data_IF_447007857776
#
_entry.id   IF_447007857776
#
_cell.length_a   1.000
_cell.length_b   1.000
_cell.length_c   1.000
_cell.angle_alpha   90.00
_cell.angle_beta   90.00
_cell.angle_gamma   90.00
#
_symmetry.space_group_name_H-M   'P 1'
#
loop_
_entity.id
_entity.type
_entity.pdbx_description
1 polymer ?
#
# COMPACT_ATOMS: atom_id res chain seq x y z
N UNK A 1 5.79 -19.25 -28.87
CA UNK A 1 6.74 -18.32 -28.65
C UNK A 1 6.37 -17.83 -27.25
N UNK A 2 7.44 -17.63 -26.30
CA UNK A 2 6.97 -16.92 -25.06
C UNK A 2 7.56 -15.68 -24.77
N UNK A 3 6.60 -14.71 -24.05
CA UNK A 3 7.34 -13.55 -24.08
C UNK A 3 6.91 -13.38 -22.24
N UNK A 4 8.10 -11.98 -21.59
CA UNK A 4 7.70 -11.97 -20.26
C UNK A 4 7.23 -10.49 -20.24
N UNK A 5 6.50 -10.09 -19.75
CA UNK A 5 6.38 -8.92 -18.94
C UNK A 5 6.65 -7.98 -17.69
N UNK A 6 7.34 -7.39 -17.31
CA UNK A 6 7.40 -6.90 -16.04
C UNK A 6 7.25 -5.69 -15.16
N UNK A 7 6.14 -5.48 -14.95
CA UNK A 7 5.99 -3.63 -14.41
C UNK A 7 6.74 -3.56 -12.85
N UNK A 8 7.34 -2.73 -13.13
CA UNK A 8 7.75 -2.10 -11.64
C UNK A 8 6.67 -1.26 -11.08
N UNK A 9 6.12 -1.26 -10.50
CA UNK A 9 4.89 -0.36 -9.64
C UNK A 9 5.50 0.21 -8.65
N UNK A 10 4.60 1.62 -8.37
CA UNK A 10 4.97 1.90 -6.75
C UNK A 10 5.20 1.32 -5.31
N UNK A 11 3.85 0.20 -5.70
CA UNK A 11 3.71 -0.79 -4.54
C UNK A 11 3.88 -2.28 -4.81
N UNK A 12 4.12 -2.31 -5.96
CA UNK A 12 3.90 -3.97 -6.20
C UNK A 12 4.75 -4.19 -7.53
N UNK A 13 5.19 -5.20 -7.75
CA UNK A 13 6.06 -5.62 -8.66
C UNK A 13 5.41 -6.97 -9.45
N UNK A 14 4.93 -6.66 -10.92
CA UNK A 14 3.52 -7.33 -11.09
C UNK A 14 4.31 -7.85 -12.14
N UNK A 15 4.19 -9.55 -13.06
CA UNK A 15 4.98 -9.90 -14.27
C UNK A 15 3.51 -10.88 -14.89
N UNK A 16 4.03 -10.96 -15.96
CA UNK A 16 2.95 -12.09 -16.97
C UNK A 16 3.93 -12.23 -17.77
N UNK A 17 3.44 -13.79 -17.99
CA UNK A 17 4.49 -14.81 -18.97
C UNK A 17 3.10 -15.20 -20.03
N UNK A 18 3.04 -14.99 -21.41
CA UNK A 18 2.97 -15.29 -22.55
C UNK A 18 3.12 -16.47 -23.25
N UNK A 19 2.43 -17.58 -23.68
CA UNK A 19 2.93 -18.54 -25.06
C UNK A 19 1.90 -17.44 -25.88
N UNK A 20 2.35 -16.89 -27.18
CA UNK A 20 1.86 -16.39 -27.75
C UNK A 20 0.65 -15.50 -27.14
N UNK A 21 -0.88 -15.08 -27.91
CA UNK A 21 -1.77 -14.38 -27.09
C UNK A 21 -2.16 -14.99 -25.60
N UNK A 22 -1.96 -16.11 -24.98
CA UNK A 22 -2.31 -17.09 -24.15
C UNK A 22 -1.69 -16.52 -22.38
N UNK A 23 -1.80 -15.81 -21.86
CA UNK A 23 -1.16 -16.02 -20.42
C UNK A 23 -0.99 -17.67 -19.96
N UNK A 24 0.18 -17.84 -19.32
CA UNK A 24 0.51 -19.29 -19.13
C UNK A 24 1.04 -18.81 -17.50
N UNK A 25 1.30 -17.98 -16.87
CA UNK A 25 1.66 -17.45 -15.40
C UNK A 25 1.73 -16.01 -15.45
N UNK A 26 1.24 -15.34 -14.07
CA UNK A 26 1.10 -14.39 -13.87
C UNK A 26 1.41 -14.01 -12.02
N UNK A 27 2.22 -12.88 -11.66
CA UNK A 27 2.07 -12.29 -10.34
C UNK A 27 2.38 -11.49 -10.18
N UNK A 28 1.72 -11.06 -8.52
CA UNK A 28 1.46 -9.62 -8.11
C UNK A 28 2.19 -9.89 -6.68
N UNK A 29 3.64 -8.90 -6.85
CA UNK A 29 3.97 -8.95 -5.09
C UNK A 29 4.44 -7.94 -4.35
N UNK A 30 3.89 -7.59 -3.60
CA UNK A 30 4.14 -6.48 -2.92
C UNK A 30 5.39 -6.14 -2.40
N UNK A 31 6.11 -5.03 -2.85
CA UNK A 31 7.73 -4.81 -2.60
C UNK A 31 8.30 -4.57 -1.24
N UNK A 32 7.78 -4.01 -0.73
CA UNK A 32 7.47 -2.73 0.71
C UNK A 32 9.42 -1.91 0.94
N UNK A 33 9.33 -1.56 0.07
CA UNK A 33 10.79 -0.48 -1.19
C UNK A 33 11.58 -1.56 -1.45
N UNK A 34 11.71 -2.81 -1.50
CA UNK A 34 12.64 -3.96 -1.84
C UNK A 34 12.02 -4.33 -3.08
N UNK A 35 12.11 -3.69 -3.90
CA UNK A 35 11.59 -4.69 -5.82
C UNK A 35 13.19 -4.96 -6.03
N UNK A 36 14.19 -5.15 -5.92
CA UNK A 36 14.94 -5.80 -5.97
C UNK A 36 15.28 -7.44 -5.33
N UNK A 37 15.11 -7.44 -4.22
CA UNK A 37 14.45 -8.71 -3.77
C UNK A 37 13.56 -9.80 -4.37
N UNK A 38 12.24 -8.37 -4.31
CA UNK A 38 10.95 -9.22 -4.65
C UNK A 38 11.08 -9.65 -5.93
N UNK A 39 11.21 -9.12 -7.05
CA UNK A 39 11.60 -9.36 -8.69
C UNK A 39 12.53 -10.78 -8.76
N UNK A 40 13.60 -10.87 -7.87
CA UNK A 40 14.41 -11.93 -7.89
C UNK A 40 13.55 -12.91 -7.06
N UNK A 41 13.21 -13.52 -6.58
CA UNK A 41 12.27 -14.01 -5.48
C UNK A 41 11.02 -14.13 -6.74
N UNK A 42 10.21 -13.32 -7.05
CA UNK A 42 9.13 -13.49 -8.07
C UNK A 42 9.58 -14.44 -9.25
N UNK A 43 10.89 -13.82 -9.95
CA UNK A 43 11.55 -14.56 -11.42
C UNK A 43 11.72 -16.40 -11.18
N UNK A 44 12.25 -16.32 -9.73
CA UNK A 44 12.46 -17.53 -9.10
C UNK A 44 11.97 -18.50 -9.34
N UNK A 45 10.90 -18.19 -8.82
CA UNK A 45 9.80 -18.55 -8.59
C UNK A 45 8.98 -19.26 -9.47
N UNK A 46 9.30 -19.15 -10.80
CA UNK A 46 8.55 -19.32 -11.79
C UNK A 46 9.73 -20.47 -12.82
N UNK A 47 9.28 -21.25 -13.73
CA UNK A 47 10.26 -21.72 -14.95
C UNK A 47 10.06 -21.27 -15.85
N UNK A 48 10.89 -20.22 -16.29
CA UNK A 48 11.27 -19.14 -16.92
C UNK A 48 11.75 -20.00 -18.33
N UNK A 49 11.39 -20.01 -19.45
CA UNK A 49 12.21 -20.48 -20.75
C UNK A 49 13.61 -19.88 -20.93
N UNK A 50 14.61 -20.16 -20.86
CA UNK A 50 15.51 -19.86 -21.69
C UNK A 50 15.89 -18.84 -22.68
N UNK A 51 16.30 -17.46 -22.24
CA UNK A 51 16.53 -16.35 -23.26
C UNK A 51 14.88 -15.93 -24.08
N UNK A 52 14.04 -15.98 -22.60
CA UNK A 52 12.58 -15.74 -22.77
C UNK A 52 12.91 -13.99 -23.09
N UNK A 53 11.70 -13.49 -24.85
CA UNK A 53 12.11 -12.17 -24.56
C UNK A 53 11.13 -11.08 -23.54
N UNK A 54 11.74 -10.16 -23.09
CA UNK A 54 11.23 -9.28 -21.73
C UNK A 54 11.36 -8.09 -22.51
N UNK A 55 10.29 -7.70 -21.94
CA UNK A 55 9.93 -6.23 -21.40
C UNK A 55 9.29 -5.89 -20.01
N UNK A 56 10.28 -4.68 -19.72
CA UNK A 56 10.02 -3.90 -18.88
C UNK A 56 9.10 -2.53 -18.66
N UNK A 57 7.95 -2.07 -18.31
CA UNK A 57 7.41 -0.70 -17.80
C UNK A 57 7.45 -0.52 -16.17
N UNK A 58 6.93 0.36 -15.98
CA UNK A 58 7.14 1.16 -14.47
C UNK A 58 8.22 2.19 -14.29
N UNK A 59 8.07 2.79 -13.97
CA UNK A 59 9.18 3.83 -13.56
C UNK A 59 10.73 3.93 -13.19
N UNK A 60 10.50 2.44 -12.10
CA UNK A 60 11.86 1.97 -11.78
C UNK A 60 12.65 0.83 -12.08
N UNK A 61 11.32 0.52 -12.90
CA UNK A 61 11.69 -0.60 -13.68
C UNK A 61 12.82 -0.29 -15.05
N UNK A 62 12.04 1.00 -15.75
CA UNK A 62 12.59 1.11 -16.60
C UNK A 62 14.37 1.82 -16.90
N UNK A 63 14.26 2.56 -15.51
CA UNK A 63 15.74 2.88 -15.17
C UNK A 63 16.74 2.01 -14.46
N UNK A 64 16.06 0.84 -14.04
CA UNK A 64 17.26 0.06 -12.95
C UNK A 64 17.44 -1.29 -13.33
N UNK A 65 16.33 -1.65 -14.34
CA UNK A 65 16.34 -3.01 -15.21
C UNK A 65 17.21 -2.95 -16.42
N UNK A 66 18.39 -3.95 -16.44
CA UNK A 66 18.85 -4.08 -17.62
C UNK A 66 18.25 -5.11 -18.74
N UNK A 67 17.01 -4.38 -19.01
CA UNK A 67 15.94 -4.96 -19.81
C UNK A 67 15.72 -3.68 -20.86
N UNK A 68 14.77 -4.12 -22.09
CA UNK A 68 14.46 -3.30 -22.96
C UNK A 68 13.12 -2.59 -22.01
N UNK A 69 12.87 -1.32 -22.58
CA UNK A 69 11.84 -0.97 -21.37
C UNK A 69 10.48 0.22 -22.02
N UNK A 70 9.86 0.10 -22.04
CA UNK A 70 8.78 1.18 -22.70
C UNK A 70 7.63 1.77 -21.42
N UNK A 71 7.34 2.96 -21.81
CA UNK A 71 6.02 3.59 -21.00
C UNK A 71 4.62 2.96 -20.98
N UNK A 72 4.38 2.91 -19.66
CA UNK A 72 2.90 2.18 -19.01
C UNK A 72 1.71 2.45 -20.10
N UNK A 73 1.67 3.50 -20.36
CA UNK A 73 0.76 3.93 -21.97
C UNK A 73 0.44 3.04 -23.04
N UNK A 74 1.47 2.79 -23.82
CA UNK A 74 2.05 1.96 -24.82
C UNK A 74 1.62 0.14 -24.37
N UNK A 75 2.00 -0.20 -22.82
CA UNK A 75 1.77 -1.76 -22.86
C UNK A 75 0.07 -1.44 -22.24
N UNK A 76 -0.80 -0.53 -22.50
CA UNK A 76 -2.28 0.19 -21.74
C UNK A 76 -2.86 -0.43 -23.26
N UNK A 77 -2.12 0.22 -24.27
CA UNK A 77 -2.70 0.45 -25.35
C UNK A 77 -2.18 -1.13 -26.31
N UNK A 78 -1.72 -1.70 -25.79
CA UNK A 78 -0.82 -3.04 -26.61
C UNK A 78 -1.88 -4.38 -25.78
N UNK A 79 -2.74 -4.07 -24.75
CA UNK A 79 -3.11 -5.16 -23.97
C UNK A 79 -4.63 -4.88 -24.43
N UNK A 80 -5.41 -3.62 -24.59
CA UNK A 80 -6.62 -3.02 -25.04
C UNK A 80 -6.64 -3.80 -26.99
N UNK A 81 -5.56 -3.29 -27.65
CA UNK A 81 -5.51 -4.01 -28.61
C UNK A 81 -6.07 -5.51 -29.19
N UNK A 82 -5.49 -6.30 -27.87
CA UNK A 82 -5.31 -7.58 -28.10
C UNK A 82 -6.67 -7.88 -27.81
N UNK A 83 -8.13 -6.86 -27.14
CA UNK A 83 -9.23 -7.10 -26.67
C UNK A 83 -10.33 -6.91 -27.79
N UNK A 84 -11.20 -7.65 -28.13
CA UNK A 84 -12.36 -8.08 -28.58
C UNK A 84 -13.33 -6.81 -28.47
N UNK A 85 -14.02 -5.99 -27.05
CA UNK A 85 -14.46 -4.70 -27.26
C UNK A 85 -13.88 -4.06 -27.11
N UNK A 86 -14.53 -2.64 -27.64
CA UNK A 86 -14.51 -1.28 -27.22
C UNK A 86 -14.58 -0.49 -26.78
N UNK A 87 -13.80 -0.13 -25.97
CA UNK A 87 -14.02 0.66 -24.41
C UNK A 87 -13.91 2.42 -24.90
N UNK A 88 -14.39 3.49 -24.06
CA UNK A 88 -14.67 4.94 -24.06
C UNK A 88 -13.39 5.05 -23.00
N UNK A 89 -13.29 4.34 -22.25
CA UNK A 89 -12.01 4.98 -21.42
C UNK A 89 -11.55 3.44 -20.46
N UNK A 90 -10.12 3.94 -19.49
CA UNK A 90 -9.46 2.89 -19.17
C UNK A 90 -9.21 3.87 -17.82
N UNK A 91 -9.82 3.29 -16.42
CA UNK A 91 -9.17 3.63 -15.08
C UNK A 91 -8.38 2.95 -14.48
N UNK A 92 -6.97 3.48 -14.46
CA UNK A 92 -6.17 2.49 -13.51
C UNK A 92 -6.24 3.15 -12.20
N UNK A 93 -6.27 2.20 -11.18
CA UNK A 93 -6.72 1.94 -10.01
C UNK A 93 -5.49 1.45 -9.19
N UNK A 94 -4.50 2.26 -9.33
CA UNK A 94 -2.70 2.02 -8.50
C UNK A 94 -2.78 1.68 -7.09
N UNK A 95 -1.86 1.50 -6.51
CA UNK A 95 -1.53 1.98 -5.21
C UNK A 95 -0.96 3.90 -4.60
N UNK A 96 -0.15 4.36 -5.67
CA UNK A 96 0.33 5.82 -5.19
C UNK A 96 -0.79 6.43 -6.04
N UNK A 97 -1.13 6.11 -7.49
CA UNK A 97 -1.71 6.98 -8.70
C UNK A 97 -3.22 6.38 -9.02
N UNK A 98 -4.00 7.55 -8.99
CA UNK A 98 -5.05 6.97 -10.19
C UNK A 98 -5.52 7.94 -11.41
N UNK A 99 -5.79 6.63 -12.29
CA UNK A 99 -4.86 7.72 -13.84
C UNK A 99 -6.64 7.31 -14.66
N UNK A 100 -7.04 8.29 -15.29
CA UNK A 100 -8.36 7.74 -16.43
C UNK A 100 -7.57 8.12 -17.65
N UNK A 101 -7.41 7.32 -18.58
CA UNK A 101 -7.36 7.71 -19.84
C UNK A 101 -8.30 7.52 -20.51
N UNK A 102 -8.69 8.33 -21.51
CA UNK A 102 -9.83 8.30 -22.73
C UNK A 102 -9.34 7.77 -23.97
N UNK A 103 -10.45 6.84 -24.45
CA UNK A 103 -9.96 5.77 -25.71
C UNK A 103 -10.38 6.10 -26.57
N UNK A 104 -9.98 6.49 -27.67
CA UNK A 104 -10.72 6.16 -28.96
C UNK A 104 -10.94 4.55 -29.74
N UNK A 105 -11.86 4.98 -30.66
CA UNK A 105 -12.64 3.97 -31.54
C UNK A 105 -11.25 2.72 -32.24
N UNK A 106 -9.84 3.34 -32.26
CA UNK A 106 -8.38 2.27 -32.49
C UNK A 106 -8.24 1.74 -31.34
N UNK A 107 -8.59 1.76 -30.16
CA UNK A 107 -8.28 1.46 -28.77
C UNK A 107 -6.75 2.34 -28.68
N UNK A 108 -6.65 3.49 -29.16
CA UNK A 108 -5.65 4.37 -28.57
C UNK A 108 -6.03 5.39 -27.79
N UNK A 109 -4.86 6.10 -26.86
CA UNK A 109 -5.33 6.42 -25.53
C UNK A 109 -5.27 7.81 -26.34
N UNK A 110 -5.97 8.60 -26.45
CA UNK A 110 -6.31 10.14 -26.83
C UNK A 110 -5.57 11.15 -25.70
N UNK A 111 -5.90 11.30 -24.26
CA UNK A 111 -5.68 11.87 -23.22
C UNK A 111 -5.33 11.12 -21.66
N UNK A 112 -5.07 11.81 -20.90
CA UNK A 112 -5.04 11.06 -19.66
C UNK A 112 -5.37 12.06 -18.77
N UNK A 113 -6.12 11.94 -17.84
CA UNK A 113 -6.50 12.87 -16.38
C UNK A 113 -5.56 12.32 -14.86
N UNK A 114 -4.66 12.60 -14.35
CA UNK A 114 -4.53 12.15 -13.55
C UNK A 114 -4.74 12.44 -12.08
N UNK A 115 -4.12 12.31 -10.72
CA UNK A 115 -4.48 12.68 -9.39
C UNK A 115 -3.85 12.82 -8.59
N UNK A 116 -1.97 12.69 -8.71
CA UNK A 116 -0.88 12.72 -8.15
C UNK A 116 -0.52 13.79 -6.96
N UNK A 117 -1.30 14.09 -6.54
CA UNK A 117 -1.10 14.84 -5.66
C UNK A 117 -1.32 15.16 -3.51
N UNK A 118 -2.32 13.55 -3.70
CA UNK A 118 -2.79 13.72 -2.46
C UNK A 118 -2.89 11.94 -2.00
N UNK A 119 -2.45 11.45 -1.13
CA UNK A 119 -2.72 9.92 -0.91
C UNK A 119 -3.84 9.91 -0.87
N UNK A 120 -4.80 10.66 -0.62
CA UNK A 120 -6.46 10.55 -0.06
C UNK A 120 -7.00 9.80 -1.20
N UNK A 121 -7.49 8.50 -1.41
CA UNK A 121 -8.22 7.86 -2.08
C UNK A 121 -7.29 7.09 -3.08
N UNK A 122 -6.17 6.05 -2.88
CA UNK A 122 -5.17 5.58 -3.56
C UNK A 122 -5.32 4.43 -2.61
N UNK A 123 -4.66 3.03 -3.70
CA UNK A 123 -5.17 1.86 -2.72
C UNK A 123 -3.58 1.79 -1.52
N UNK A 124 -3.11 2.53 -2.05
CA UNK A 124 -1.83 2.73 -0.78
C UNK A 124 -2.25 3.21 0.82
N UNK A 125 -2.95 4.30 0.68
CA UNK A 125 -3.60 4.75 1.52
C UNK A 125 -4.61 3.63 2.67
N UNK A 126 -5.24 3.06 1.71
CA UNK A 126 -5.78 2.10 1.82
C UNK A 126 -5.60 0.89 2.98
N UNK A 127 -4.32 0.53 2.54
CA UNK A 127 -3.83 -0.66 3.00
C UNK A 127 -3.15 -0.06 3.60
N UNK A 128 -2.52 1.04 4.02
CA UNK A 128 -2.29 1.71 5.22
C UNK A 128 -2.69 1.68 6.61
N UNK A 129 -4.46 2.38 6.19
CA UNK A 129 -5.43 2.22 7.32
C UNK A 129 -5.60 0.30 7.70
N UNK A 130 -5.43 0.56 6.90
CA UNK A 130 -6.16 -1.81 7.14
C UNK A 130 -5.37 -2.81 7.75
N UNK A 131 -3.94 -1.72 7.82
CA UNK A 131 -2.96 -1.97 8.62
C UNK A 131 -2.78 -1.43 10.16
N UNK A 132 -3.36 -0.12 10.31
CA UNK A 132 -3.45 0.06 11.24
C UNK A 132 -4.90 -0.27 12.33
N UNK A 133 -5.48 -1.25 11.47
CA UNK A 133 -6.81 -1.87 11.80
C UNK A 133 -6.31 -3.59 12.88
N UNK A 134 -5.35 -3.64 12.13
CA UNK A 134 -4.79 -4.72 12.56
C UNK A 134 -5.17 -5.83 11.22
N UNK A 135 -5.49 -5.25 10.28
CA UNK A 135 -6.64 -5.87 9.15
C UNK A 135 -5.02 -6.43 7.83
N UNK A 136 -5.53 -7.10 6.72
CA UNK A 136 -4.91 -7.73 5.75
C UNK A 136 -6.05 -7.18 4.46
N UNK A 137 -5.24 -7.05 3.68
CA UNK A 137 -6.00 -6.91 2.29
C UNK A 137 -7.17 -7.88 2.09
N UNK A 138 -6.97 -9.24 3.12
CA UNK A 138 -7.94 -10.60 2.33
C UNK A 138 -8.62 -9.98 3.61
N UNK A 139 -9.20 -9.91 4.26
CA UNK A 139 -9.72 -8.77 5.64
C UNK A 139 -11.01 -8.39 5.12
N UNK A 140 -10.72 -7.37 4.58
CA UNK A 140 -11.67 -6.88 3.21
C UNK A 140 -13.50 -7.89 2.81
N UNK A 141 -12.81 -9.01 2.37
CA UNK A 141 -13.83 -10.15 2.57
C UNK A 141 -14.88 -10.64 3.37
N UNK A 142 -14.16 -9.98 4.51
CA UNK A 142 -15.24 -10.93 5.73
C UNK A 142 -15.99 -9.45 6.33
N UNK A 143 -15.87 -8.56 5.95
CA UNK A 143 -17.07 -7.22 6.62
C UNK A 143 -18.35 -7.85 6.95
N UNK A 144 -18.98 -7.08 8.43
CA UNK A 144 -20.18 -7.56 8.38
C UNK A 144 -21.14 -7.06 7.24
N UNK A 145 -22.10 -7.86 7.13
CA UNK A 145 -23.10 -7.07 6.27
C UNK A 145 -23.55 -5.55 7.10
N UNK A 146 -23.84 -5.37 8.11
CA UNK A 146 -24.44 -4.62 9.01
C UNK A 146 -23.48 -3.02 9.02
N UNK A 147 -22.19 -3.68 8.76
CA UNK A 147 -21.39 -2.07 8.63
C UNK A 147 -22.23 -0.94 7.39
N UNK A 148 -21.70 -0.18 7.78
CA UNK A 148 -22.48 1.36 7.35
C UNK A 148 -21.46 2.31 6.86
N UNK A 149 -21.45 3.10 5.72
CA UNK A 149 -20.72 4.27 5.10
C UNK A 149 -20.60 5.20 6.20
N UNK A 150 -19.86 5.69 6.53
CA UNK A 150 -19.57 7.15 7.62
C UNK A 150 -18.94 8.02 6.80
N UNK A 151 -19.49 9.11 7.49
CA UNK A 151 -18.86 10.51 6.45
C UNK A 151 -17.51 10.87 7.26
N UNK A 152 -16.85 10.46 6.45
CA UNK A 152 -14.73 10.65 6.45
C UNK A 152 -14.15 12.10 6.55
N UNK A 153 -13.46 12.11 6.92
CA UNK A 153 -12.88 13.73 6.46
C UNK A 153 -11.97 13.36 5.55
N UNK A 154 -12.20 13.82 4.10
CA UNK A 154 -11.97 12.89 2.90
C UNK A 154 -10.78 14.03 2.55
N UNK A 155 -10.59 15.18 2.29
CA UNK A 155 -9.59 16.11 1.70
C UNK A 155 -8.49 15.45 1.42
N UNK A 156 -7.45 15.56 2.92
CA UNK A 156 -6.26 15.25 3.29
C UNK A 156 -6.30 14.07 4.02
N UNK A 157 -5.38 13.29 3.04
CA UNK A 157 -4.75 12.02 4.15
C UNK A 157 -4.21 11.92 5.62
N UNK A 158 -4.04 13.00 6.26
CA UNK A 158 -3.72 13.08 7.55
C UNK A 158 -4.49 13.30 8.39
N UNK A 159 -6.34 14.35 7.78
CA UNK A 159 -6.56 13.98 8.56
C UNK A 159 -8.02 12.77 8.41
N UNK A 160 -8.40 12.34 6.93
CA UNK A 160 -8.78 11.08 7.33
C UNK A 160 -8.41 10.32 8.03
N UNK A 161 -7.03 9.87 7.88
CA UNK A 161 -6.13 9.05 9.20
C UNK A 161 -6.24 9.32 10.80
N UNK A 162 -6.60 10.35 11.10
CA UNK A 162 -7.16 10.65 12.71
C UNK A 162 -8.51 10.75 12.72
N UNK A 163 -9.22 11.20 11.93
CA UNK A 163 -10.87 10.81 11.87
C UNK A 163 -11.05 9.55 11.98
N UNK A 164 -10.61 8.38 10.97
CA UNK A 164 -10.78 7.23 11.46
C UNK A 164 -10.11 6.39 12.63
N UNK A 165 -9.35 6.98 13.34
CA UNK A 165 -8.83 6.50 14.79
C UNK A 165 -9.28 6.78 15.63
N UNK A 166 -9.81 7.95 15.60
CA UNK A 166 -10.69 8.63 16.53
C UNK A 166 -11.88 8.26 16.62
N UNK A 167 -12.88 8.02 15.75
CA UNK A 167 -14.06 6.75 15.33
C UNK A 167 -13.97 5.68 15.80
N UNK A 168 -12.89 4.91 15.93
CA UNK A 168 -12.25 3.48 16.44
C UNK A 168 -12.18 3.82 18.14
N UNK A 169 -11.27 4.56 18.37
CA UNK A 169 -11.15 5.17 19.80
C UNK A 169 -12.43 4.84 20.61
N UNK A 170 -13.40 5.67 19.95
CA UNK A 170 -14.65 6.25 20.12
C UNK A 170 -15.75 5.54 20.81
N UNK A 171 -15.49 4.54 19.21
CA UNK A 171 -16.55 2.87 19.66
C UNK A 171 -17.62 3.87 18.77
N UNK A 172 -17.47 4.72 18.15
CA UNK A 172 -18.30 5.76 17.17
C UNK A 172 -18.33 4.32 16.01
N UNK A 173 -17.12 4.37 15.38
CA UNK A 173 -17.08 3.32 14.06
C UNK A 173 -16.82 1.75 14.14
N UNK A 174 -16.90 0.84 13.53
CA UNK A 174 -16.12 -0.48 13.73
C UNK A 174 -15.12 0.01 12.32
N UNK A 175 -14.17 -1.65 12.46
CA UNK A 175 -13.49 -1.27 11.34
C UNK A 175 -14.05 -1.95 10.31
N UNK A 176 -15.08 -2.55 10.12
CA UNK A 176 -15.56 -2.50 9.09
C UNK A 176 -16.16 -1.43 8.17
N UNK A 177 -16.81 -0.78 9.09
CA UNK A 177 -17.53 0.82 8.59
C UNK A 177 -16.28 1.38 8.33
N UNK A 178 -15.26 1.72 8.66
CA UNK A 178 -13.90 2.73 8.12
C UNK A 178 -13.81 1.59 6.87
N UNK A 179 -13.84 0.17 6.89
CA UNK A 179 -13.33 -0.47 5.02
C UNK A 179 -14.37 0.62 4.13
N UNK A 180 -15.81 0.22 4.63
CA UNK A 180 -16.41 0.65 3.67
C UNK A 180 -16.30 2.28 3.54
N UNK A 181 -16.02 2.92 4.21
CA UNK A 181 -16.36 4.75 4.26
C UNK A 181 -15.35 4.84 3.00
N UNK A 182 -13.97 3.99 3.62
CA UNK A 182 -12.64 4.24 2.79
C UNK A 182 -12.96 3.79 1.08
N UNK A 183 -13.49 2.79 1.03
CA UNK A 183 -13.94 2.10 -0.43
C UNK A 183 -14.89 3.08 -0.74
N UNK A 184 -15.79 3.98 -0.57
CA UNK A 184 -16.65 5.13 -1.02
C UNK A 184 -15.80 6.19 -1.31
N UNK A 185 -14.85 6.81 -0.56
CA UNK A 185 -13.85 7.84 -1.03
C UNK A 185 -13.31 7.26 -2.33
N UNK A 186 -12.65 6.45 -2.28
CA UNK A 186 -11.54 5.78 -3.42
C UNK A 186 -13.10 6.07 -4.60
N UNK A 187 -14.48 5.48 -4.67
CA UNK A 187 -15.25 5.62 -5.67
C UNK A 187 -15.49 6.75 -5.92
N UNK A 188 -15.84 8.01 -4.85
CA UNK A 188 -16.39 8.78 -5.26
C UNK A 188 -15.03 10.08 -6.15
N UNK A 189 -13.82 9.49 -6.08
CA UNK A 189 -12.44 9.92 -6.73
C UNK A 189 -12.61 9.28 -8.31
N UNK A 190 -13.29 8.35 -8.45
CA UNK A 190 -12.82 7.75 -9.63
C UNK A 190 -14.57 8.69 -10.51
N UNK A 191 -15.28 8.40 -10.02
CA UNK A 191 -16.55 8.76 -10.69
C UNK A 191 -16.18 10.87 -10.52
N UNK A 192 -15.36 11.76 -10.08
CA UNK A 192 -14.79 12.72 -10.56
C UNK A 192 -14.09 13.03 -11.42
N UNK A 193 -12.79 11.98 -11.40
CA UNK A 193 -11.87 11.91 -12.43
C UNK A 193 -12.84 11.81 -13.86
N UNK A 194 -13.41 10.52 -14.31
CA UNK A 194 -14.51 10.17 -15.07
C UNK A 194 -15.47 11.62 -15.37
N UNK A 195 -15.80 12.19 -14.81
CA UNK A 195 -16.57 13.41 -15.16
C UNK A 195 -15.67 14.42 -15.54
N UNK A 196 -14.32 14.70 -15.11
CA UNK A 196 -13.04 15.58 -15.83
C UNK A 196 -13.33 15.26 -16.83
N UNK A 197 -12.99 13.80 -17.25
CA UNK A 197 -12.97 13.14 -18.44
C UNK A 197 -13.89 13.61 -19.53
N UNK A 198 -14.98 14.03 -19.19
CA UNK A 198 -16.53 13.81 -20.16
C UNK A 198 -17.03 12.43 -19.99
N UNK A 199 -16.23 11.69 -19.40
CA UNK A 199 -17.17 9.92 -19.55
C UNK A 199 -18.21 10.07 -18.52
N UNK A 200 -19.75 10.15 -18.85
CA UNK A 200 -20.54 9.58 -18.20
C UNK A 200 -21.88 8.83 -18.19
N UNK A 201 -21.26 8.43 -19.56
CA UNK A 201 -22.01 6.95 -20.09
C UNK A 201 -20.84 6.10 -21.01
N UNK A 202 -21.37 4.92 -21.72
CA UNK A 202 -20.37 3.91 -22.27
C UNK A 202 -19.94 2.88 -21.48
N UNK A 203 -18.81 1.88 -22.18
CA UNK A 203 -18.04 1.56 -21.59
C UNK A 203 -16.59 1.66 -20.80
N UNK A 204 -16.43 1.46 -19.85
CA UNK A 204 -15.24 1.41 -18.67
C UNK A 204 -14.35 0.75 -18.11
N UNK A 205 -13.32 0.91 -18.70
CA UNK A 205 -12.17 -1.13 -18.19
C UNK A 205 -11.69 -0.65 -16.69
N UNK A 206 -11.73 -0.82 -16.03
CA UNK A 206 -11.47 -0.72 -14.68
C UNK A 206 -9.72 -1.50 -14.73
N UNK A 207 -8.15 -1.20 -14.37
CA UNK A 207 -7.48 -1.93 -14.16
C UNK A 207 -6.54 -1.59 -12.50
N UNK A 208 -6.23 -2.24 -12.19
CA UNK A 208 -5.44 -1.89 -10.91
C UNK A 208 -5.04 -3.25 -9.70
N UNK A 209 -4.83 -2.89 -8.99
CA UNK A 209 -5.01 -3.91 -7.83
C UNK A 209 -5.89 -3.29 -6.71
N UNK A 210 -6.36 -2.45 -6.82
CA UNK A 210 -7.30 -1.89 -6.35
C UNK A 210 -8.92 -2.34 -6.78
N UNK A 211 -9.02 -2.77 -8.03
CA UNK A 211 -10.30 -3.75 -8.30
C UNK A 211 -10.67 -4.95 -7.69
N UNK A 212 -10.05 -5.49 -6.83
CA UNK A 212 -9.86 -6.55 -6.05
C UNK A 212 -10.80 -6.16 -4.81
N UNK A 213 -11.21 -4.62 -4.32
CA UNK A 213 -12.28 -4.52 -3.95
C UNK A 213 -13.24 -4.71 -3.96
N UNK A 214 -14.04 -5.27 -3.65
CA UNK A 214 -15.33 -5.61 -4.03
C UNK A 214 -16.17 -4.07 -3.93
N UNK A 215 -15.95 -3.58 -2.66
CA UNK A 215 -16.99 -1.99 -2.16
C UNK A 215 -16.57 -1.02 -3.07
N UNK A 216 -15.39 -0.94 -3.76
CA UNK A 216 -15.33 -0.14 -4.39
C UNK A 216 -16.24 -0.33 -5.70
N UNK A 217 -15.31 -1.50 -5.82
CA UNK A 217 -16.66 -1.67 -7.59
C UNK A 217 -18.05 -1.76 -7.52
N UNK A 218 -18.83 -1.75 -6.14
CA UNK A 218 -19.69 -1.73 -5.82
C UNK A 218 -20.09 -0.35 -5.71
N UNK A 219 -19.59 0.12 -5.04
CA UNK A 219 -19.68 2.22 -4.77
C UNK A 219 -19.52 2.81 -6.22
N UNK A 220 -18.74 2.50 -7.37
CA UNK A 220 -18.85 3.31 -8.36
C UNK A 220 -19.87 3.05 -8.93
N UNK A 221 -20.07 1.36 -9.54
CA UNK A 221 -21.22 1.07 -10.30
C UNK A 221 -23.05 2.00 -10.07
N UNK A 222 -23.10 1.81 -8.15
CA UNK A 222 -24.47 2.38 -8.01
C UNK A 222 -24.21 4.38 -8.04
N UNK A 223 -22.96 4.76 -8.91
CA UNK A 223 -23.07 6.42 -8.59
C UNK A 223 -22.95 6.78 -9.91
N UNK A 224 -22.26 5.48 -10.75
CA UNK A 224 -22.30 5.99 -12.22
C UNK A 224 -23.13 5.13 -13.01
N UNK A 225 -24.68 4.66 -13.24
CA UNK A 225 -25.26 3.53 -13.66
C UNK A 225 -25.31 4.15 -14.97
N UNK A 226 -24.83 4.40 -15.82
CA UNK A 226 -24.85 4.90 -16.92
C UNK A 226 -23.72 4.61 -17.74
N UNK A 227 -22.57 3.87 -17.03
CA UNK A 227 -21.72 3.23 -17.46
C UNK A 227 -21.41 2.05 -17.07
N UNK A 228 -21.01 1.11 -17.83
CA UNK A 228 -20.91 -0.07 -18.17
C UNK A 228 -19.50 -0.31 -17.47
N UNK A 229 -18.91 -0.77 -16.23
CA UNK A 229 -17.60 -1.14 -15.70
C UNK A 229 -17.33 -2.25 -16.12
N UNK A 230 -16.43 -2.56 -16.57
CA UNK A 230 -15.72 -3.82 -17.15
C UNK A 230 -14.20 -4.06 -16.32
N UNK A 231 -14.14 -5.43 -15.53
CA UNK A 231 -12.98 -5.38 -14.57
C UNK A 231 -12.36 -6.83 -15.62
N UNK A 232 -11.29 -7.09 -16.48
CA UNK A 232 -10.60 -7.88 -16.96
C UNK A 232 -10.28 -8.98 -16.11
N UNK A 233 -9.80 -10.38 -16.14
CA UNK A 233 -9.11 -11.15 -15.01
C UNK A 233 -7.79 -10.35 -15.06
N UNK A 234 -7.05 -10.17 -15.90
CA UNK A 234 -5.70 -9.39 -15.89
C UNK A 234 -5.75 -7.86 -15.19
N UNK A 235 -6.70 -7.20 -14.59
CA UNK A 235 -6.63 -6.03 -14.02
C UNK A 235 -5.24 -5.47 -13.37
N UNK A 236 -5.35 -6.83 -11.92
CA UNK A 236 -4.10 -6.55 -10.85
C UNK A 236 -2.66 -6.63 -11.64
N UNK A 237 -2.16 -6.78 -13.37
CA UNK A 237 -1.10 -7.07 -13.69
C UNK A 237 -1.04 -6.63 -15.06
N UNK A 238 -2.50 -5.59 -15.14
CA UNK A 238 -2.82 -5.34 -17.10
C UNK A 238 -1.48 -5.00 -17.65
N UNK A 239 -0.53 -3.73 -17.16
CA UNK A 239 0.45 -3.47 -17.65
C UNK A 239 1.49 -4.13 -17.82
N UNK A 240 2.00 -5.11 -16.88
CA UNK A 240 2.67 -6.36 -17.17
C UNK A 240 2.12 -7.27 -18.51
N UNK A 241 0.96 -7.15 -18.39
CA UNK A 241 0.46 -8.21 -19.53
C UNK A 241 0.40 -7.52 -21.05
N UNK A 242 0.49 -6.21 -21.16
CA UNK A 242 0.72 -5.31 -22.23
C UNK A 242 1.91 -5.64 -22.58
N UNK A 243 2.79 -5.27 -21.59
CA UNK A 243 4.50 -5.27 -21.95
C UNK A 243 4.65 -6.89 -22.58
N UNK A 244 4.30 -8.03 -21.79
CA UNK A 244 4.32 -9.05 -22.28
C UNK A 244 4.21 -9.29 -23.47
N UNK A 245 3.00 -8.75 -24.12
CA UNK A 245 2.24 -9.07 -25.52
C UNK A 245 3.16 -8.13 -26.59
N UNK A 246 3.87 -6.75 -26.25
CA UNK A 246 5.02 -6.21 -27.14
C UNK A 246 6.62 -6.94 -27.00
N UNK A 247 6.42 -7.57 -25.73
CA UNK A 247 7.92 -8.30 -25.51
C UNK A 247 8.56 -9.01 -26.79
N UNK A 248 7.78 -10.15 -28.00
CA UNK A 248 8.04 -10.39 -28.87
C UNK A 248 8.73 -9.67 -30.10
N UNK A 249 8.31 -8.17 -30.33
CA UNK A 249 8.92 -7.26 -31.47
C UNK A 249 9.73 -6.54 -30.56
N UNK A 250 9.57 -6.32 -29.47
CA UNK A 250 10.04 -5.00 -28.39
C UNK A 250 11.54 -5.47 -27.71
N UNK A 251 10.95 -6.83 -26.71
CA UNK A 251 11.70 -6.77 -26.08
C UNK A 251 13.58 -7.52 -26.18
N UNK A 252 14.09 -8.02 -24.85
CA UNK A 252 15.49 -8.11 -25.30
C UNK A 252 15.05 -9.70 -24.02
N UNK A 253 16.08 -10.85 -24.58
CA UNK A 253 16.00 -11.65 -23.84
C UNK A 253 16.51 -11.10 -22.53
N UNK A 254 16.18 -12.04 -21.27
CA UNK A 254 15.97 -12.03 -19.67
C UNK A 254 17.46 -12.09 -19.85
N UNK A 255 18.30 -11.17 -19.05
CA UNK A 255 19.61 -11.55 -18.31
C UNK A 255 19.45 -12.15 -17.23
N UNK A 256 20.63 -12.72 -16.92
CA UNK A 256 20.78 -13.59 -15.74
C UNK A 256 21.09 -12.76 -14.45
N UNK A 257 20.65 -13.82 -13.69
CA UNK A 257 20.27 -12.61 -12.17
C UNK A 257 21.13 -11.62 -11.29
N UNK A 258 22.64 -11.92 -11.87
CA UNK A 258 23.82 -10.77 -11.55
C UNK A 258 23.66 -9.76 -12.38
N UNK A 259 23.13 -10.20 -13.55
CA UNK A 259 23.22 -9.05 -14.58
C UNK A 259 21.79 -7.90 -15.01
N UNK A 260 20.85 -8.50 -13.95
CA UNK A 260 19.17 -8.07 -13.94
C UNK A 260 19.04 -6.42 -13.49
N UNK A 261 19.86 -6.23 -12.87
CA UNK A 261 19.67 -4.90 -12.48
C UNK A 261 21.17 -4.64 -13.02
N UNK A 262 20.89 -2.72 -13.42
CA UNK A 262 21.88 -2.10 -13.81
C UNK A 262 22.92 -1.20 -12.56
N UNK A 263 24.26 -0.97 -12.97
CA UNK A 263 25.43 -0.32 -11.81
C UNK A 263 24.02 1.07 -11.70
N UNK A 264 23.51 1.58 -10.60
CA UNK A 264 22.84 2.70 -10.22
C UNK A 264 23.82 3.49 -9.38
N UNK A 265 24.02 4.66 -9.61
CA UNK A 265 24.87 5.47 -8.09
C UNK A 265 23.89 6.78 -7.76
N UNK A 266 23.44 6.26 -6.67
CA UNK A 266 22.85 7.17 -5.75
C UNK A 266 23.19 8.71 -6.52
N UNK A 267 22.56 9.79 -6.93
CA UNK A 267 22.52 11.17 -7.74
C UNK A 267 22.21 12.01 -6.85
N UNK A 268 22.30 11.66 -5.54
CA UNK A 268 21.51 13.29 -4.29
C UNK A 268 23.12 13.09 -3.58
N UNK A 269 22.89 14.38 -3.33
CA UNK A 269 24.23 15.07 -2.36
C UNK A 269 23.90 13.87 -1.17
N UNK A 270 25.14 13.00 -0.68
CA UNK A 270 25.12 12.42 0.55
C UNK A 270 25.47 13.66 1.27
N UNK A 271 24.96 13.96 2.32
CA UNK A 271 25.48 14.78 3.56
C UNK A 271 26.18 14.10 4.26
N UNK A 272 27.11 14.81 4.98
CA UNK A 272 27.93 14.59 5.82
C UNK A 272 27.39 13.35 7.25
N UNK A 273 27.85 12.11 7.29
CA UNK A 273 27.33 11.62 8.29
C UNK A 273 26.54 12.41 9.37
N UNK A 274 25.92 11.50 10.21
CA UNK A 274 25.55 12.29 11.30
C UNK A 274 26.41 12.50 12.19
N UNK A 275 27.33 11.22 12.54
CA UNK A 275 29.17 11.75 13.31
C UNK A 275 29.67 12.96 13.25
N UNK A 276 29.68 13.22 11.90
CA UNK A 276 29.89 14.66 11.94
C UNK A 276 29.55 15.73 13.14
N UNK A 277 28.27 15.39 13.73
CA UNK A 277 27.49 16.34 15.02
C UNK A 277 27.51 15.71 15.86
N UNK A 278 27.97 14.62 16.10
CA UNK A 278 28.28 13.86 17.52
C UNK A 278 28.92 14.98 18.51
N UNK A 279 29.52 15.51 18.97
CA UNK A 279 30.72 16.35 19.53
C UNK A 279 28.96 17.65 20.08
N UNK A 280 27.88 17.41 19.21
CA UNK A 280 27.22 18.80 19.91
C UNK A 280 26.02 18.03 20.22
N UNK A 281 25.53 16.73 20.60
CA UNK A 281 25.03 15.91 20.79
C UNK A 281 25.82 15.63 22.34
N UNK A 282 24.07 16.11 23.25
CA UNK A 282 24.39 15.73 24.72
C UNK A 282 23.37 14.34 24.86
N UNK A 283 24.19 13.81 24.92
CA UNK A 283 23.64 12.33 25.70
C UNK A 283 23.46 12.09 27.17
N UNK A 284 21.76 12.45 27.52
CA UNK A 284 20.95 12.24 28.60
C UNK A 284 21.00 10.43 28.52
N UNK A 285 22.24 10.18 29.92
CA UNK A 285 21.35 8.69 29.81
C UNK A 285 20.09 8.25 30.76
N UNK A 286 19.58 7.49 29.88
CA UNK A 286 18.52 7.01 30.74
C UNK A 286 18.81 6.13 32.16
N UNK A 287 18.47 6.91 33.53
CA UNK A 287 18.35 6.02 34.78
C UNK A 287 17.40 5.21 35.12
N UNK A 288 17.48 4.32 34.92
CA UNK A 288 16.69 2.87 35.29
C UNK A 288 17.03 2.46 37.00
N UNK A 289 15.83 2.66 37.65
CA UNK A 289 16.03 2.44 39.05
C UNK A 289 14.95 1.39 38.73
N UNK A 290 14.63 0.80 39.99
CA UNK A 290 14.32 -0.78 40.53
C UNK A 290 12.78 0.31 41.86
N UNK A 291 12.09 -0.51 41.34
CA UNK A 291 10.55 -0.03 42.22
C UNK A 291 11.34 -0.62 43.73
N UNK A 292 10.92 0.62 44.59
CA UNK A 292 11.19 -0.11 45.65
C UNK A 292 9.58 0.25 46.74
N UNK A 293 9.29 -0.69 47.55
CA UNK A 293 8.08 -0.27 48.37
C UNK A 293 7.98 0.22 49.24
N UNK A 294 6.80 1.09 49.53
CA UNK A 294 6.69 2.47 50.53
C UNK A 294 7.24 3.73 49.95
N UNK A 295 7.32 3.54 48.34
CA UNK A 295 7.08 5.04 47.70
C UNK A 295 6.26 5.42 46.72
N UNK A 296 6.02 6.47 46.37
CA UNK A 296 5.23 7.11 45.56
C UNK A 296 5.87 7.08 44.12
N UNK A 297 5.08 6.45 43.32
CA UNK A 297 5.09 6.56 41.77
C UNK A 297 4.22 7.38 40.77
N UNK A 298 4.72 7.90 40.06
CA UNK A 298 3.84 8.33 38.54
C UNK A 298 3.92 7.94 37.80
N UNK A 299 2.70 7.18 37.37
CA UNK A 299 2.31 6.40 35.98
C UNK A 299 1.87 7.06 34.65
N UNK A 300 2.85 6.97 33.91
CA UNK A 300 2.48 7.81 32.73
C UNK A 300 2.03 7.10 31.42
N UNK A 301 1.13 6.99 30.72
CA UNK A 301 0.39 6.50 29.98
C UNK A 301 0.14 6.85 28.45
N UNK A 302 0.91 6.80 27.47
CA UNK A 302 0.55 7.14 25.83
C UNK A 302 0.00 6.45 24.76
N UNK A 303 -1.34 6.70 25.04
CA UNK A 303 -2.32 5.82 24.31
C UNK A 303 -2.29 6.57 22.67
N UNK A 304 -1.37 5.69 21.80
CA UNK A 304 -1.68 6.61 20.51
C UNK A 304 -2.34 5.14 19.83
N UNK A 305 -2.75 5.69 17.99
CA UNK A 305 -2.75 5.11 17.21
C UNK A 305 -2.00 3.54 16.57
N UNK A 306 -0.69 4.07 16.64
CA UNK A 306 0.35 3.15 16.25
C UNK A 306 0.64 2.20 17.64
N UNK A 307 0.91 3.38 18.82
CA UNK A 307 1.58 2.32 19.87
C UNK A 307 1.29 2.70 20.98
N UNK A 308 1.03 1.74 22.05
CA UNK A 308 0.67 2.19 23.72
C UNK A 308 1.97 1.84 24.39
N UNK A 309 1.84 2.85 25.46
CA UNK A 309 2.85 3.19 26.00
C UNK A 309 3.01 3.54 27.52
N UNK A 310 3.41 2.75 28.56
CA UNK A 310 3.74 3.15 29.93
C UNK A 310 5.03 3.68 30.26
N UNK A 311 4.82 4.26 31.36
CA UNK A 311 6.77 4.37 32.57
C UNK A 311 5.45 4.65 34.35
N UNK A 312 6.49 4.16 34.67
CA UNK A 312 6.27 4.01 36.66
C UNK A 312 7.44 5.00 36.53
N UNK A 313 7.48 6.28 37.29
CA UNK A 313 8.62 7.21 37.26
C UNK A 313 8.86 7.06 38.58
N UNK A 314 9.67 7.19 39.59
CA UNK A 314 9.89 7.33 40.90
C UNK A 314 9.91 8.39 41.47
N UNK A 315 8.54 8.95 42.30
CA UNK A 315 8.44 10.71 42.65
C UNK A 315 9.73 11.31 43.18
N UNK A 316 10.50 10.75 44.09
CA UNK A 316 11.54 11.09 44.53
C UNK A 316 12.85 11.36 43.40
N UNK A 317 13.35 10.22 42.66
CA UNK A 317 14.11 10.27 42.12
C UNK A 317 13.98 10.77 40.61
N UNK A 318 13.12 10.55 40.30
CA UNK A 318 12.67 10.56 38.63
C UNK A 318 13.35 9.46 37.67
N UNK A 319 13.88 8.65 38.03
CA UNK A 319 14.27 7.42 37.68
C UNK A 319 12.72 7.12 36.88
N UNK A 320 13.21 6.12 35.68
CA UNK A 320 11.85 4.89 35.24
C UNK A 320 12.36 3.77 35.60
N UNK A 321 11.68 3.16 36.43
CA UNK A 321 11.30 2.03 37.23
C UNK A 321 10.86 0.69 36.47
N UNK A 322 9.60 1.00 36.13
CA UNK A 322 8.88 0.38 35.04
C UNK A 322 8.47 1.07 33.75
N UNK A 323 8.42 0.37 32.60
CA UNK A 323 8.38 0.82 31.55
C UNK A 323 7.66 -0.46 30.12
N UNK A 324 6.96 0.07 29.26
CA UNK A 324 6.39 -1.01 28.34
C UNK A 324 6.05 0.22 26.57
N UNK A 325 6.89 -0.77 25.63
CA UNK A 325 6.93 -0.16 24.76
C UNK A 325 5.64 -1.18 23.66
N UNK A 326 4.45 -1.41 23.61
CA UNK A 326 3.40 -1.74 22.86
C UNK A 326 2.51 -1.42 21.56
N UNK A 327 2.49 -2.28 20.29
CA UNK A 327 1.62 -1.99 19.35
C UNK A 327 0.09 -1.97 19.97
N UNK A 328 -0.63 -0.95 19.52
CA UNK A 328 -1.62 -0.65 19.86
C UNK A 328 -2.72 -1.58 18.90
N UNK A 329 -2.40 -2.08 17.47
CA UNK A 329 -3.09 -3.34 16.75
C UNK A 329 -5.22 -2.89 16.75
N UNK A 330 -4.71 -1.56 16.69
CA UNK A 330 -6.37 -1.00 16.62
C UNK A 330 -7.07 -1.43 17.65
N UNK A 331 -7.07 -1.77 18.73
CA UNK A 331 -7.64 -2.02 20.30
C UNK A 331 -6.71 -1.20 21.16
N UNK A 332 -6.95 -0.03 21.53
CA UNK A 332 -6.62 0.64 22.21
C UNK A 332 -6.91 0.09 24.12
N UNK A 333 -7.50 -0.36 24.02
CA UNK A 333 -8.38 -0.56 25.31
C UNK A 333 -7.56 -1.89 25.71
N UNK A 334 -7.43 -2.92 25.16
CA UNK A 334 -6.31 -4.00 25.08
C UNK A 334 -5.27 -3.73 25.28
N UNK A 335 -4.82 -3.04 24.61
CA UNK A 335 -3.31 -2.68 24.30
C UNK A 335 -2.56 -1.78 25.45
N UNK A 336 -3.91 -0.90 26.24
CA UNK A 336 -3.36 -0.14 27.47
C UNK A 336 -3.35 -1.23 28.25
N UNK A 337 -4.59 -2.42 28.86
CA UNK A 337 -4.46 -3.68 29.80
C UNK A 337 -3.39 -4.31 29.56
N UNK A 338 -2.60 -4.50 28.54
CA UNK A 338 -1.94 -5.11 28.47
C UNK A 338 -0.55 -4.39 28.61
N UNK A 339 -0.29 -3.08 28.29
CA UNK A 339 0.78 -2.34 29.23
C UNK A 339 0.97 -1.97 30.65
N UNK A 340 -0.33 -2.05 31.17
CA UNK A 340 -0.56 -2.16 32.73
C UNK A 340 -0.24 -3.21 33.58
N UNK A 341 -0.74 -4.62 32.65
CA UNK A 341 0.19 -6.30 33.40
C UNK A 341 1.45 -6.15 33.07
N UNK A 342 1.97 -5.39 31.98
CA UNK A 342 3.43 -5.90 31.88
C UNK A 342 4.33 -4.80 33.12
N UNK A 343 3.57 -3.29 33.49
CA UNK A 343 4.16 -2.89 34.78
C UNK A 343 3.83 -3.39 35.71
N UNK A 344 2.52 -4.02 36.07
CA UNK A 344 2.46 -4.73 37.42
C UNK A 344 3.56 -5.84 37.39
N UNK A 345 4.05 -6.74 36.42
CA UNK A 345 5.08 -7.60 36.26
C UNK A 345 5.78 -7.18 36.57
N UNK A 346 6.68 -6.04 36.37
CA UNK A 346 8.15 -5.65 36.11
C UNK A 346 7.80 -4.88 38.16
N UNK A 347 6.83 -4.54 38.44
CA UNK A 347 6.43 -4.17 39.70
C UNK A 347 6.94 -5.28 40.53
N UNK A 348 5.96 -6.01 40.34
CA UNK A 348 6.22 -7.57 41.61
C UNK A 348 7.53 -8.35 41.14
N UNK A 349 7.96 -8.00 40.17
CA UNK A 349 9.45 -8.67 40.31
C UNK A 349 10.74 -8.22 41.20
N UNK A 350 10.22 -6.87 41.13
CA UNK A 350 11.11 -6.09 41.88
C UNK A 350 11.14 -5.99 43.94
N UNK A 351 9.61 -6.04 43.93
CA UNK A 351 9.17 -6.26 45.63
C UNK A 351 8.17 -7.44 45.87
N UNK A 352 8.06 -8.33 45.34
CA UNK A 352 7.00 -8.94 44.98
C UNK A 352 5.61 -8.57 46.18
N UNK A 353 5.45 -9.02 47.21
CA UNK A 353 3.88 -8.72 47.67
C UNK A 353 3.99 -7.18 48.06
N UNK A 354 5.58 -6.53 48.14
CA UNK A 354 5.40 -5.16 48.73
C UNK A 354 4.19 -4.59 47.77
N UNK A 355 3.82 -3.24 48.68
CA UNK A 355 3.45 -2.18 47.85
C UNK A 355 3.72 -0.90 47.40
N UNK A 356 3.45 -0.28 46.40
CA UNK A 356 4.15 1.12 46.14
C UNK A 356 2.23 2.13 46.67
N UNK A 357 2.68 3.70 46.57
CA UNK A 357 1.30 4.37 47.21
C UNK A 357 1.00 5.04 46.53
#
# INVERSE_FOLDING_TARGET
MYSLGINIGSSNVKAALLEGPRVVWSAVEPHEGNFPDTLTKLLSGCDLPPGVQTLTTGTEGRHLLNIHSVIEPLCIEAALQNRKDSIDALVSLGGEDLVVYTIDSQNKIITSFSGNKCASGTGEFFKQQLARMNMTLDDIHRIPEDCRVLKLSSRCSVFMKSDCTHRLNKGEARTGDIVLSLSNVMAVKVADFLKRARIEKGKVLLTGGVTQNPYILRFIRERMPQIEFIVPEQAPWFEAYGAALMAASAGSPLPAPEKLFKKSSVLFKRFKSLKSAEGRVTYLSSQKGKVVAGREYILGVDGGSTTTKASLIDFETSEVTASFYGRTHGDPVRALKSCLKEIQRQIREDIGDGQIH
#
